data_IF_905340677763
#
_entry.id   IF_905340677763
#
_cell.length_a   1.000
_cell.length_b   1.000
_cell.length_c   1.000
_cell.angle_alpha   90.00
_cell.angle_beta   90.00
_cell.angle_gamma   90.00
#
_symmetry.space_group_name_H-M   'P 1'
#
loop_
_entity.id
_entity.type
_entity.pdbx_description
1 polymer ?
#
# COMPACT_ATOMS: atom_id res chain seq x y z
N UNK A 1 13.80 -58.29 -19.29
CA UNK A 1 13.44 -57.71 -18.02
C UNK A 1 13.54 -56.09 -18.18
N UNK A 2 12.81 -55.44 -18.67
CA UNK A 2 13.41 -53.53 -18.83
C UNK A 2 12.73 -53.24 -17.67
N UNK A 3 14.58 -52.69 -16.95
CA UNK A 3 14.36 -51.78 -15.94
C UNK A 3 13.77 -50.86 -15.63
N UNK A 4 12.07 -51.01 -14.88
CA UNK A 4 11.56 -49.51 -14.77
C UNK A 4 12.52 -48.26 -14.41
N UNK A 5 12.61 -46.88 -15.09
CA UNK A 5 13.08 -46.13 -14.57
C UNK A 5 12.50 -45.46 -13.13
N UNK A 6 13.15 -44.92 -12.48
CA UNK A 6 12.47 -44.51 -11.32
C UNK A 6 11.11 -43.19 -11.49
N UNK A 7 11.07 -42.50 -12.65
CA UNK A 7 10.33 -41.92 -13.28
C UNK A 7 8.94 -42.91 -13.55
N UNK A 8 9.42 -43.63 -14.36
CA UNK A 8 7.84 -44.56 -14.88
C UNK A 8 7.08 -44.78 -13.17
N UNK A 9 8.44 -45.34 -12.63
CA UNK A 9 7.43 -45.56 -10.89
C UNK A 9 7.11 -44.27 -10.07
N UNK A 10 7.15 -43.29 -10.77
CA UNK A 10 6.84 -41.82 -9.95
C UNK A 10 5.45 -41.19 -10.79
N UNK A 11 5.37 -41.70 -12.11
CA UNK A 11 4.40 -41.61 -12.53
C UNK A 11 2.95 -42.33 -12.62
N UNK A 12 3.57 -43.84 -12.31
CA UNK A 12 2.35 -45.12 -12.09
C UNK A 12 1.49 -44.49 -10.70
N UNK A 13 2.19 -43.94 -9.40
CA UNK A 13 1.55 -43.11 -8.36
C UNK A 13 -0.02 -42.71 -8.21
N UNK A 14 -0.77 -43.55 -8.09
CA UNK A 14 -2.39 -43.07 -8.12
C UNK A 14 -2.73 -41.82 -7.46
N UNK A 15 -3.01 -41.26 -8.16
CA UNK A 15 -3.21 -39.51 -8.05
C UNK A 15 -3.71 -39.18 -5.91
N UNK A 16 -4.34 -40.02 -5.99
CA UNK A 16 -4.84 -40.19 -4.46
C UNK A 16 -3.51 -40.29 -3.34
N UNK A 17 -2.94 -40.38 -3.73
CA UNK A 17 -1.71 -40.68 -2.85
C UNK A 17 -0.84 -39.38 -2.65
N UNK A 18 -0.65 -39.06 -3.50
CA UNK A 18 -0.29 -37.49 -4.43
C UNK A 18 -1.15 -36.53 -3.79
N UNK A 19 -2.23 -36.63 -3.43
CA UNK A 19 -3.29 -35.46 -2.75
C UNK A 19 -3.26 -35.88 -1.24
N UNK A 20 -2.99 -37.37 -0.99
CA UNK A 20 -2.62 -37.07 0.73
C UNK A 20 -1.36 -36.96 1.40
N UNK A 21 -0.73 -36.81 0.57
CA UNK A 21 0.90 -36.19 0.77
C UNK A 21 0.80 -34.99 0.89
N UNK A 22 0.15 -34.14 -0.31
CA UNK A 22 0.29 -32.71 -0.67
C UNK A 22 -0.18 -32.41 1.04
N UNK A 23 -1.74 -32.36 0.98
CA UNK A 23 -2.76 -32.22 2.11
C UNK A 23 -1.87 -32.68 3.15
N UNK A 24 -0.89 -33.64 3.72
CA UNK A 24 -0.18 -33.75 5.02
C UNK A 24 1.01 -32.84 4.92
N UNK A 25 1.37 -32.71 3.82
CA UNK A 25 2.21 -31.96 3.68
C UNK A 25 1.74 -30.20 3.99
N UNK A 26 0.99 -30.07 3.90
CA UNK A 26 0.20 -28.67 4.18
C UNK A 26 -0.54 -28.37 5.56
N UNK A 27 -1.34 -29.90 5.98
CA UNK A 27 -1.86 -29.42 7.49
C UNK A 27 -0.97 -29.67 8.42
N UNK A 28 0.44 -30.55 8.57
CA UNK A 28 1.35 -30.40 9.29
C UNK A 28 1.70 -29.21 9.87
N UNK A 29 2.12 -28.15 9.03
CA UNK A 29 2.76 -26.67 9.26
C UNK A 29 1.97 -25.67 9.74
N UNK A 30 0.36 -25.89 9.48
CA UNK A 30 -0.73 -25.30 9.92
C UNK A 30 -1.22 -26.25 11.43
N UNK A 31 -1.23 -27.12 11.36
CA UNK A 31 -1.04 -27.66 13.19
C UNK A 31 0.35 -27.39 13.97
N UNK A 32 1.55 -27.28 13.61
CA UNK A 32 2.58 -27.38 14.08
C UNK A 32 3.86 -26.45 13.17
N UNK A 33 3.30 -25.12 13.58
CA UNK A 33 4.14 -24.25 12.40
C UNK A 33 5.70 -24.75 12.85
N UNK A 34 6.25 -24.91 11.89
CA UNK A 34 7.62 -25.15 11.50
C UNK A 34 8.76 -24.34 11.74
N UNK A 35 8.36 -23.02 12.00
CA UNK A 35 9.23 -21.92 12.07
C UNK A 35 9.72 -21.35 11.71
N UNK A 36 9.80 -20.80 10.13
CA UNK A 36 10.44 -20.66 9.29
C UNK A 36 11.53 -19.64 9.96
N UNK A 37 12.48 -19.38 9.33
CA UNK A 37 13.18 -18.22 9.75
C UNK A 37 12.38 -16.91 8.57
N UNK A 38 12.05 -16.05 8.98
CA UNK A 38 11.54 -15.19 8.21
C UNK A 38 13.09 -13.97 8.31
N UNK A 39 13.67 -13.72 6.95
CA UNK A 39 14.96 -13.42 7.26
C UNK A 39 13.93 -11.64 6.69
N UNK A 40 14.75 -11.26 7.73
CA UNK A 40 14.75 -9.24 7.34
C UNK A 40 15.34 -9.03 5.66
N UNK A 41 14.82 -8.53 5.27
CA UNK A 41 16.16 -7.97 3.76
C UNK A 41 16.49 -6.63 4.14
N UNK A 42 17.73 -6.75 3.30
CA UNK A 42 18.12 -5.42 3.49
C UNK A 42 17.24 -4.33 3.11
N UNK A 43 16.26 -4.16 2.32
CA UNK A 43 15.55 -3.36 1.60
C UNK A 43 14.32 -2.99 2.48
N UNK A 44 14.04 -4.57 2.89
CA UNK A 44 12.88 -3.66 3.94
C UNK A 44 13.14 -3.07 5.13
N UNK A 45 14.57 -3.60 5.77
CA UNK A 45 15.45 -2.71 6.78
C UNK A 45 15.49 -0.96 6.14
N UNK A 46 15.72 -1.11 5.42
CA UNK A 46 15.71 0.09 4.89
C UNK A 46 14.63 0.68 4.59
N UNK A 47 13.87 0.30 4.29
CA UNK A 47 12.42 1.12 4.25
C UNK A 47 11.46 1.31 5.76
N UNK A 48 11.90 0.21 6.26
CA UNK A 48 11.78 0.78 8.10
C UNK A 48 12.13 2.16 8.67
N UNK A 49 13.63 2.00 8.53
CA UNK A 49 14.53 3.21 9.02
C UNK A 49 13.52 4.24 8.30
N UNK A 50 13.60 4.23 6.95
CA UNK A 50 13.27 5.67 6.48
C UNK A 50 12.05 5.95 6.91
N UNK A 51 10.78 5.17 7.36
CA UNK A 51 9.41 5.55 8.08
C UNK A 51 10.55 5.85 9.46
N UNK A 52 11.10 5.44 10.07
CA UNK A 52 11.33 5.59 11.56
C UNK A 52 12.31 7.27 11.18
N UNK A 53 12.86 7.40 9.98
CA UNK A 53 13.46 8.97 10.06
C UNK A 53 13.07 9.91 10.34
N UNK A 54 11.13 9.60 10.21
CA UNK A 54 10.41 11.07 9.59
C UNK A 54 9.56 11.06 11.34
N UNK A 55 9.85 12.86 11.18
CA UNK A 55 9.55 13.44 11.99
C UNK A 55 7.83 13.75 11.90
N UNK A 56 7.55 14.53 13.25
CA UNK A 56 5.75 14.65 13.14
C UNK A 56 5.96 15.77 12.29
N UNK A 57 7.12 16.85 11.64
CA UNK A 57 7.29 17.75 10.45
C UNK A 57 6.87 17.70 9.23
N UNK A 58 7.89 16.49 8.96
CA UNK A 58 7.59 15.65 7.52
C UNK A 58 6.12 15.38 6.83
N UNK A 59 6.15 15.66 5.85
CA UNK A 59 5.06 14.89 5.15
C UNK A 59 5.50 14.47 3.96
N UNK A 60 4.27 13.57 3.49
CA UNK A 60 5.21 12.46 2.95
C UNK A 60 3.10 12.27 2.10
N UNK A 61 3.44 11.81 0.38
CA UNK A 61 2.30 11.49 -0.09
C UNK A 61 2.25 10.20 -0.14
N UNK A 62 0.65 9.99 -0.10
CA UNK A 62 0.07 8.57 -0.41
C UNK A 62 -0.46 8.75 -1.22
N UNK A 63 -0.02 7.54 -2.26
CA UNK A 63 -0.71 6.98 -3.63
C UNK A 63 -1.64 5.82 -3.01
N UNK A 64 -2.80 6.06 -2.79
CA UNK A 64 -4.07 4.49 -2.34
C UNK A 64 -4.29 4.19 -3.48
N UNK A 65 -4.07 3.30 -4.19
CA UNK A 65 -4.74 2.50 -5.54
C UNK A 65 -4.84 1.01 -4.98
N UNK A 66 -5.34 0.98 -3.70
CA UNK A 66 -6.26 -0.33 -3.31
C UNK A 66 -7.12 -0.83 -4.01
N UNK A 67 -7.70 -2.11 -4.24
CA UNK A 67 -8.72 -2.58 -5.01
C UNK A 67 -8.99 -3.62 -4.48
N UNK A 68 -9.99 -4.36 -3.96
CA UNK A 68 -10.31 -5.35 -3.58
C UNK A 68 -10.33 -6.45 -3.51
N UNK A 69 -9.46 -6.99 -4.69
CA UNK A 69 -8.72 -7.92 -5.54
C UNK A 69 -7.27 -8.62 -4.58
N UNK A 70 -6.84 -7.35 -4.81
CA UNK A 70 -5.13 -7.41 -3.97
C UNK A 70 -5.40 -7.08 -2.43
N UNK A 71 -6.61 -6.39 -1.76
CA UNK A 71 -6.43 -6.33 -0.45
C UNK A 71 -5.72 -7.84 0.30
N UNK A 72 -6.08 -8.71 -0.12
CA UNK A 72 -5.46 -9.89 0.56
C UNK A 72 -4.30 -10.02 0.95
N UNK A 73 -3.34 -9.49 -0.36
CA UNK A 73 -1.94 -9.77 -0.47
C UNK A 73 -1.04 -8.15 0.14
N UNK A 74 -1.74 -7.04 -0.71
CA UNK A 74 -1.11 -5.74 -0.04
C UNK A 74 -1.37 -5.32 1.21
N UNK A 75 -2.87 -5.47 1.44
CA UNK A 75 -3.43 -4.68 2.31
C UNK A 75 -3.25 -5.23 3.99
N UNK A 76 -2.37 -6.22 4.08
CA UNK A 76 -1.46 -6.32 5.29
C UNK A 76 -0.58 -5.11 5.33
N UNK A 77 0.26 -5.19 4.26
CA UNK A 77 1.58 -4.31 4.36
C UNK A 77 1.16 -2.90 4.41
N UNK A 78 -0.29 -2.53 3.70
CA UNK A 78 -0.45 -0.79 3.88
C UNK A 78 -0.65 -0.58 5.30
N UNK A 79 -1.57 -1.56 5.94
CA UNK A 79 -2.14 -1.35 7.08
C UNK A 79 -1.29 -1.28 7.50
N UNK A 80 -0.10 -1.83 8.11
CA UNK A 80 1.09 -1.97 8.87
C UNK A 80 1.99 -0.99 8.92
N UNK A 81 2.27 -0.21 7.51
CA UNK A 81 3.12 0.81 6.63
C UNK A 81 2.23 2.84 7.87
N UNK A 82 0.47 2.45 7.56
CA UNK A 82 0.14 3.43 7.58
C UNK A 82 -0.45 3.11 9.24
N UNK A 83 -0.23 2.46 10.22
CA UNK A 83 -0.43 2.56 10.90
C UNK A 83 0.72 3.10 12.11
N UNK A 84 2.29 2.42 11.19
CA UNK A 84 3.43 3.14 11.77
C UNK A 84 3.84 4.49 11.61
N UNK A 85 3.57 5.46 10.57
CA UNK A 85 2.57 6.62 10.14
C UNK A 85 2.30 7.60 11.05
N UNK A 86 1.04 6.93 11.50
CA UNK A 86 -0.14 7.60 12.26
C UNK A 86 0.44 7.50 13.69
N UNK A 87 1.34 6.52 14.12
CA UNK A 87 2.16 6.57 15.61
C UNK A 87 3.43 7.24 15.55
N UNK A 88 3.94 7.56 14.59
CA UNK A 88 5.10 8.57 14.20
C UNK A 88 4.11 10.22 14.01
N UNK A 89 3.15 10.24 13.72
CA UNK A 89 2.78 11.32 13.75
C UNK A 89 3.19 12.34 12.77
N UNK A 90 3.64 11.58 11.75
CA UNK A 90 3.43 12.24 10.46
C UNK A 90 2.70 12.96 9.66
N UNK A 91 2.93 13.95 9.14
CA UNK A 91 2.10 14.90 7.82
C UNK A 91 1.53 13.74 6.72
N UNK A 92 0.01 13.60 6.22
CA UNK A 92 -0.06 12.76 5.18
C UNK A 92 -0.88 13.49 4.42
N UNK A 93 -0.44 13.27 2.70
CA UNK A 93 -1.40 14.19 2.11
C UNK A 93 -1.75 12.38 1.08
N UNK A 94 -2.98 12.40 1.05
CA UNK A 94 -3.68 10.49 0.56
C UNK A 94 -4.39 11.35 -0.93
N UNK A 95 -3.94 10.48 -1.51
CA UNK A 95 -4.91 10.34 -2.95
C UNK A 95 -4.44 9.25 -3.86
N UNK A 96 -5.17 9.07 -4.76
CA UNK A 96 -5.24 7.75 -5.93
C UNK A 96 -6.06 7.75 -6.86
N UNK A 97 -5.92 6.80 -7.93
CA UNK A 97 -6.02 6.53 -9.57
C UNK A 97 -7.30 5.87 -9.74
N UNK A 98 -7.64 4.98 -8.37
CA UNK A 98 -8.67 4.16 -8.48
C UNK A 98 -9.68 4.59 -7.44
N UNK A 99 -10.97 4.09 -8.31
CA UNK A 99 -12.27 4.54 -7.94
C UNK A 99 -12.71 4.09 -6.65
N UNK A 100 -12.38 2.89 -6.18
CA UNK A 100 -12.75 2.08 -4.94
C UNK A 100 -11.93 1.96 -3.89
N UNK A 101 -10.86 3.48 -4.16
CA UNK A 101 -9.83 3.85 -3.07
C UNK A 101 -10.60 4.90 -2.09
N UNK A 102 -11.46 5.26 -2.05
CA UNK A 102 -12.21 5.84 -0.91
C UNK A 102 -12.83 5.10 -0.03
N UNK A 103 -13.40 3.37 -0.69
CA UNK A 103 -14.69 3.14 0.14
C UNK A 103 -13.16 2.11 0.97
N UNK A 104 -12.17 1.85 1.01
CA UNK A 104 -10.93 1.08 0.83
C UNK A 104 -10.42 1.73 2.11
N UNK A 105 -9.99 3.12 1.84
CA UNK A 105 -9.72 4.30 2.40
C UNK A 105 -10.33 4.29 4.06
N UNK A 106 -11.66 4.19 3.69
CA UNK A 106 -12.33 4.47 5.41
C UNK A 106 -12.21 3.07 6.09
N UNK A 107 -11.98 2.00 5.21
CA UNK A 107 -12.16 0.85 6.15
C UNK A 107 -11.08 0.90 6.37
N UNK A 108 -9.69 1.25 6.17
CA UNK A 108 -8.51 1.04 6.61
C UNK A 108 -7.85 1.88 8.05
N UNK A 109 -8.77 3.26 7.89
CA UNK A 109 -8.57 3.67 9.26
C UNK A 109 -9.18 3.19 10.19
N UNK A 110 -10.46 2.77 9.99
CA UNK A 110 -11.09 1.74 10.94
C UNK A 110 -10.79 0.78 11.36
N UNK A 111 -9.82 -0.43 10.51
CA UNK A 111 -9.11 -1.28 10.95
C UNK A 111 -7.61 -0.82 11.71
N UNK A 112 -7.38 0.15 11.63
CA UNK A 112 -5.67 0.57 12.12
C UNK A 112 -6.37 1.32 13.47
N UNK A 113 -7.43 1.79 13.74
CA UNK A 113 -8.04 2.72 14.92
C UNK A 113 -7.55 4.22 15.07
N UNK A 114 -7.39 4.72 13.50
CA UNK A 114 -6.81 5.93 13.16
C UNK A 114 -8.22 6.99 12.43
N UNK A 115 -9.25 6.62 12.37
CA UNK A 115 -10.34 7.10 12.55
C UNK A 115 -10.44 8.83 12.95
N UNK A 116 -10.83 8.82 13.81
CA UNK A 116 -10.98 9.50 15.03
C UNK A 116 -10.01 10.56 14.89
N UNK A 117 -8.33 9.94 15.00
CA UNK A 117 -7.23 10.83 15.01
C UNK A 117 -7.13 11.47 13.53
N UNK A 118 -7.44 10.88 12.25
CA UNK A 118 -7.18 11.21 11.25
C UNK A 118 -8.34 12.73 10.88
N UNK A 119 -9.84 12.67 11.50
CA UNK A 119 -10.74 13.73 11.57
C UNK A 119 -10.47 14.58 12.48
N UNK A 120 -10.01 14.30 13.45
CA UNK A 120 -9.50 15.39 14.72
C UNK A 120 -8.39 16.83 13.98
N UNK A 121 -7.33 15.84 13.14
CA UNK A 121 -6.42 16.51 12.94
C UNK A 121 -6.50 16.72 11.09
N UNK A 122 -7.44 16.62 10.40
CA UNK A 122 -7.77 17.51 9.40
C UNK A 122 -7.92 18.60 8.90
N UNK A 123 -7.33 18.43 7.73
CA UNK A 123 -6.70 20.13 7.37
C UNK A 123 -5.34 20.92 7.51
N UNK A 124 -4.58 20.35 8.80
CA UNK A 124 -3.29 20.63 9.32
C UNK A 124 -2.70 19.32 9.49
N UNK A 125 -2.84 18.15 9.73
CA UNK A 125 -1.80 17.39 9.97
C UNK A 125 -2.27 16.02 8.32
N UNK A 126 -3.80 16.24 7.79
CA UNK A 126 -3.63 15.23 7.00
C UNK A 126 -5.01 15.58 6.03
N UNK A 127 -4.59 15.57 4.72
CA UNK A 127 -5.31 15.69 3.99
C UNK A 127 -5.74 14.75 2.89
N UNK A 128 -7.10 14.26 2.74
CA UNK A 128 -7.57 13.09 1.43
C UNK A 128 -7.92 13.70 0.02
N UNK A 129 -7.13 13.33 -0.92
CA UNK A 129 -7.63 14.18 -2.53
C UNK A 129 -8.75 13.50 -3.09
N UNK A 130 -8.66 11.88 -2.46
CA UNK A 130 -9.68 11.23 -2.80
C UNK A 130 -9.36 10.27 -4.56
N UNK A 131 -10.27 10.40 -5.23
CA UNK A 131 -10.13 9.44 -6.66
C UNK A 131 -9.97 10.74 -7.48
N UNK A 132 -8.69 10.54 -8.16
CA UNK A 132 -8.68 11.45 -9.37
C UNK A 132 -8.87 10.39 -10.84
N UNK A 133 -9.58 10.85 -11.12
CA UNK A 133 -10.06 9.82 -12.71
C UNK A 133 -8.83 10.38 -13.72
N UNK A 134 -8.93 9.44 -14.23
CA UNK A 134 -7.23 9.14 -15.63
C UNK A 134 -6.54 8.28 -15.17
N UNK A 135 -6.28 7.41 -14.30
CA UNK A 135 -5.28 6.02 -14.58
C UNK A 135 -4.29 6.75 -13.93
N UNK A 136 -3.29 6.19 -15.28
CA UNK A 136 -1.79 6.95 -15.25
C UNK A 136 -1.55 7.87 -15.81
N UNK A 137 -2.36 8.91 -16.56
CA UNK A 137 -2.73 10.15 -16.67
C UNK A 137 -3.27 11.15 -15.68
N UNK A 138 -3.83 10.51 -14.47
CA UNK A 138 -4.14 11.22 -13.11
C UNK A 138 -2.71 11.33 -12.14
N UNK A 139 -2.16 10.45 -12.57
CA UNK A 139 -0.53 10.03 -11.46
C UNK A 139 -0.21 11.28 -12.04
N UNK A 140 0.19 11.58 -13.16
CA UNK A 140 1.01 12.16 -14.02
C UNK A 140 0.66 13.47 -13.47
N UNK A 141 -0.85 13.90 -13.95
CA UNK A 141 -1.00 15.55 -13.30
C UNK A 141 -1.25 15.56 -12.14
N UNK A 142 -0.63 14.97 -11.33
CA UNK A 142 -1.02 15.31 -9.68
C UNK A 142 0.68 15.44 -9.18
N UNK A 143 1.22 14.41 -9.94
CA UNK A 143 2.61 14.79 -9.76
C UNK A 143 3.14 16.10 -10.27
N UNK A 144 2.79 16.72 -11.28
CA UNK A 144 2.88 18.22 -11.90
C UNK A 144 2.45 19.27 -11.18
N UNK A 145 0.89 19.10 -10.79
CA UNK A 145 -0.03 20.02 -10.10
C UNK A 145 -1.05 19.24 -9.45
N UNK A 146 -1.11 18.91 -8.01
CA UNK A 146 -2.49 18.48 -7.30
C UNK A 146 -3.38 19.34 -7.39
N UNK A 147 -3.29 20.96 -7.64
CA UNK A 147 -4.31 21.91 -7.18
C UNK A 147 -5.50 21.31 -8.66
N UNK A 148 -3.90 21.94 -10.17
CA UNK A 148 -5.13 21.59 -11.08
C UNK A 148 -5.86 20.08 -11.43
N UNK A 149 -4.94 18.61 -10.99
CA UNK A 149 -5.54 17.32 -11.04
C UNK A 149 -6.90 17.24 -10.53
N UNK A 150 -6.65 18.17 -8.90
CA UNK A 150 -8.32 17.58 -8.14
C UNK A 150 -9.32 19.10 -8.53
N UNK A 151 -8.88 19.81 -9.26
CA UNK A 151 -9.75 20.59 -9.35
C UNK A 151 -9.71 21.63 -8.61
N UNK A 152 -8.71 21.77 -7.16
CA UNK A 152 -7.96 22.93 -6.09
C UNK A 152 -9.23 22.46 -4.93
N UNK A 153 -10.14 20.95 -4.79
CA UNK A 153 -10.74 20.55 -4.62
C UNK A 153 -10.02 19.40 -3.83
N UNK A 154 -10.56 19.06 -2.20
CA UNK A 154 -10.08 17.61 -1.75
C UNK A 154 -11.45 16.64 -1.53
N UNK A 155 -11.49 15.39 -1.19
CA UNK A 155 -12.46 14.66 -1.65
C UNK A 155 -13.78 14.87 -0.48
N UNK A 156 -13.87 15.71 0.60
CA UNK A 156 -14.77 16.42 1.16
C UNK A 156 -15.30 17.83 1.08
N UNK A 157 -14.73 18.05 -0.23
CA UNK A 157 -15.07 19.37 -0.93
C UNK A 157 -14.74 20.84 -0.26
N UNK A 158 -13.41 20.50 0.42
CA UNK A 158 -12.67 21.59 0.86
C UNK A 158 -12.04 22.27 0.32
N UNK A 159 -11.98 23.81 0.14
CA UNK A 159 -10.74 24.42 -0.81
C UNK A 159 -9.25 23.72 -0.61
N UNK A 160 -8.54 23.44 -1.22
CA UNK A 160 -7.25 22.89 -0.49
C UNK A 160 -6.51 24.15 -0.05
N UNK A 161 -6.81 25.06 -1.28
CA UNK A 161 -5.72 26.74 -0.26
C UNK A 161 -6.15 27.10 1.09
N UNK A 162 -7.49 26.77 1.70
CA UNK A 162 -7.98 26.77 3.00
C UNK A 162 -7.46 25.87 4.10
N UNK A 163 -6.99 24.65 3.49
CA UNK A 163 -6.46 23.51 3.98
C UNK A 163 -4.58 23.90 4.45
N UNK A 164 -4.22 23.99 5.79
CA UNK A 164 -3.18 24.63 6.31
C UNK A 164 -2.08 24.20 5.67
N UNK A 165 -1.77 22.72 5.68
CA UNK A 165 -1.03 21.46 5.36
C UNK A 165 -0.69 21.35 3.69
N UNK A 166 -1.56 22.13 2.88
CA UNK A 166 -1.79 21.99 1.68
C UNK A 166 -1.00 23.30 1.19
N UNK A 167 -0.74 24.20 1.73
CA UNK A 167 0.37 25.75 1.29
C UNK A 167 1.56 25.43 0.73
N UNK A 168 1.98 24.49 1.45
CA UNK A 168 3.81 24.13 0.29
C UNK A 168 3.69 23.02 -0.07
N UNK A 169 2.64 22.32 -0.43
CA UNK A 169 2.65 21.20 -1.47
C UNK A 169 1.34 20.98 -2.34
N UNK A 170 2.38 21.34 -3.84
CA UNK A 170 1.72 21.14 -5.23
C UNK A 170 1.90 20.10 -6.24
N UNK A 171 3.55 19.78 -6.24
CA UNK A 171 3.61 18.95 -7.23
C UNK A 171 4.45 17.41 -6.21
N UNK A 172 5.16 17.20 -7.00
CA UNK A 172 5.91 15.68 -6.69
C UNK A 172 7.27 16.22 -5.72
N UNK A 173 7.62 17.15 -6.91
CA UNK A 173 8.63 17.98 -5.99
C UNK A 173 8.76 18.14 -5.16
N UNK A 174 7.86 18.41 -4.42
CA UNK A 174 7.59 19.30 -2.89
C UNK A 174 7.57 17.97 -2.08
N UNK A 175 7.57 16.67 -2.20
CA UNK A 175 7.80 15.43 -1.04
C UNK A 175 9.14 14.72 -0.95
N UNK A 176 9.51 14.44 -0.12
CA UNK A 176 10.72 13.80 -0.06
C UNK A 176 10.30 12.45 0.30
N UNK A 177 9.32 11.78 0.21
CA UNK A 177 8.92 10.44 0.36
C UNK A 177 7.70 10.19 -0.18
N UNK A 178 7.61 9.09 -0.88
CA UNK A 178 5.96 8.84 -1.19
C UNK A 178 5.96 7.85 -1.12
N UNK A 179 4.65 6.98 -0.76
CA UNK A 179 4.32 5.53 -0.41
C UNK A 179 3.31 4.91 -1.34
N UNK A 180 3.53 4.40 -2.75
CA UNK A 180 2.53 3.90 -3.61
C UNK A 180 2.23 2.05 -2.70
N UNK A 181 0.80 2.53 -2.82
CA UNK A 181 -0.07 1.29 -2.02
C UNK A 181 -0.78 0.88 -3.48
N UNK A 182 -0.13 0.04 -4.40
CA UNK A 182 -0.27 -0.39 -5.76
C UNK A 182 -0.32 -2.04 -5.21
N UNK A 183 -1.36 -2.31 -6.71
CA UNK A 183 -0.68 -3.63 -7.26
C UNK A 183 0.46 -4.05 -8.52
N UNK A 184 0.96 -3.37 -9.43
CA UNK A 184 1.73 -2.64 -10.03
C UNK A 184 2.95 -2.19 -9.62
N UNK A 185 3.99 -2.23 -9.61
CA UNK A 185 4.94 -1.62 -9.80
C UNK A 185 5.66 -1.16 -10.83
N UNK A 186 5.05 0.57 -11.13
CA UNK A 186 5.64 0.80 -12.63
C UNK A 186 5.74 2.49 -12.80
N UNK A 187 3.89 2.91 -12.26
CA UNK A 187 3.69 4.45 -12.69
C UNK A 187 4.11 5.53 -11.71
N UNK A 188 3.60 5.16 -10.44
CA UNK A 188 4.03 6.33 -9.75
C UNK A 188 4.76 6.71 -9.53
N UNK A 189 6.56 5.92 -9.67
CA UNK A 189 7.63 6.28 -9.43
C UNK A 189 8.04 6.43 -10.69
N UNK A 190 7.94 6.35 -11.97
CA UNK A 190 8.18 6.16 -13.38
C UNK A 190 8.11 8.13 -13.37
N UNK A 191 6.49 8.64 -13.21
CA UNK A 191 6.13 9.71 -13.21
C UNK A 191 6.74 10.79 -12.46
N UNK A 192 7.33 10.16 -11.45
CA UNK A 192 8.14 10.98 -10.19
C UNK A 192 9.39 11.15 -10.58
N UNK A 193 10.19 10.32 -10.87
CA UNK A 193 11.00 10.71 -11.92
C UNK A 193 11.83 11.27 -12.89
N UNK A 194 10.59 11.76 -13.65
CA UNK A 194 10.63 13.09 -14.66
C UNK A 194 10.95 14.54 -14.26
#
# INVERSE_FOLDING_TARGET
MIKMSIIDRLLDIPEKYIYALLFLALAVPMIKPIGLPIDVTDLTRKYYNAVEGLTSEDTVFIGYDAVPQTEMEIGLSSRAVLRHLFKRDVNMIIGGSTSVGPILWEETLKDIGAEEKFLENYGEKYVYLGFIPGGETAIAALAANIRAATGGIDFYGNKLDDLSLMKDFNGAEDFEYVFAVDETMSDALWYMNQ
#
